data_IF_749901141234
#
_entry.id   IF_749901141234
#
_cell.length_a   1.000
_cell.length_b   1.000
_cell.length_c   1.000
_cell.angle_alpha   90.00
_cell.angle_beta   90.00
_cell.angle_gamma   90.00
#
_symmetry.space_group_name_H-M   'P 1'
#
loop_
_entity.id
_entity.type
_entity.pdbx_description
1 polymer ?
#
# COMPACT_ATOMS: atom_id res chain seq x y z
N UNK A 1 -11.23 -5.23 -1.27
CA UNK A 1 -11.80 -6.68 -1.72
C UNK A 1 -12.96 -7.49 -0.57
N UNK A 2 -13.30 -8.29 -1.40
CA UNK A 2 -15.13 -8.97 -0.79
C UNK A 2 -15.09 -9.33 0.65
N UNK A 3 -13.62 -10.15 0.59
CA UNK A 3 -13.48 -11.10 2.05
C UNK A 3 -13.05 -10.03 3.02
N UNK A 4 -12.14 -9.02 2.94
CA UNK A 4 -11.77 -7.63 3.64
C UNK A 4 -10.52 -8.41 4.43
N UNK A 5 -9.51 -9.29 3.65
CA UNK A 5 -8.60 -10.01 4.20
C UNK A 5 -6.98 -9.54 3.34
N UNK A 6 -6.72 -9.53 3.80
CA UNK A 6 -4.87 -9.79 3.33
C UNK A 6 -4.13 -10.80 3.54
N UNK A 7 -3.65 -11.70 1.96
CA UNK A 7 -3.56 -12.64 1.84
C UNK A 7 -1.92 -12.36 1.03
N UNK A 8 -1.14 -12.63 1.89
CA UNK A 8 0.71 -12.36 1.62
C UNK A 8 1.48 -13.87 1.65
N UNK A 9 2.31 -14.29 0.67
CA UNK A 9 3.22 -15.23 1.00
C UNK A 9 4.05 -15.01 1.90
N UNK A 10 4.40 -16.68 2.82
CA UNK A 10 5.47 -16.47 3.69
C UNK A 10 6.44 -15.77 3.57
N UNK A 11 7.17 -14.50 4.42
CA UNK A 11 7.91 -14.06 4.38
C UNK A 11 9.64 -14.91 4.29
N UNK A 12 10.12 -16.20 4.49
CA UNK A 12 10.61 -16.80 4.05
C UNK A 12 10.56 -17.43 2.64
N UNK A 13 9.84 -17.13 1.81
CA UNK A 13 9.73 -17.17 0.86
C UNK A 13 10.16 -16.14 -0.42
N UNK A 14 10.53 -15.38 0.25
CA UNK A 14 11.18 -13.44 -0.41
C UNK A 14 12.75 -14.06 -0.04
N UNK A 15 13.84 -13.63 -1.21
CA UNK A 15 14.91 -13.50 -1.09
C UNK A 15 15.46 -12.06 0.06
N UNK A 16 14.43 -11.32 0.16
CA UNK A 16 15.07 -10.30 0.97
C UNK A 16 14.12 -9.35 1.45
N UNK A 17 14.27 -9.18 3.11
CA UNK A 17 13.04 -8.43 3.94
C UNK A 17 12.92 -7.43 3.28
N UNK A 18 13.11 -6.56 2.00
CA UNK A 18 12.54 -5.02 1.70
C UNK A 18 11.38 -5.89 0.46
N UNK A 19 12.00 -6.89 -0.05
CA UNK A 19 10.64 -7.41 -1.05
C UNK A 19 9.61 -8.19 -0.24
N UNK A 20 9.68 -8.94 0.82
CA UNK A 20 8.68 -9.28 1.60
C UNK A 20 7.34 -7.79 1.54
N UNK A 21 8.32 -6.55 2.13
CA UNK A 21 7.43 -5.55 3.32
C UNK A 21 6.85 -4.64 1.81
N UNK A 22 7.51 -4.92 0.97
CA UNK A 22 6.43 -4.13 -0.70
C UNK A 22 5.86 -5.07 -0.97
N UNK A 23 5.47 -6.54 -1.22
CA UNK A 23 4.42 -7.01 -1.45
C UNK A 23 3.68 -7.22 -0.17
N UNK A 24 3.72 -6.86 1.04
CA UNK A 24 3.08 -7.06 2.04
C UNK A 24 2.37 -5.34 1.99
N UNK A 25 3.00 -4.17 1.60
CA UNK A 25 2.31 -3.04 1.14
C UNK A 25 1.67 -2.70 0.21
N UNK A 26 1.85 -3.72 -0.70
CA UNK A 26 0.75 -3.59 -2.30
C UNK A 26 -0.46 -4.14 -1.49
N UNK A 27 -0.25 -5.39 -1.20
CA UNK A 27 -1.89 -6.33 -0.46
C UNK A 27 -2.39 -5.08 0.69
N UNK A 28 -1.92 -4.41 1.30
CA UNK A 28 -2.12 -3.50 2.23
C UNK A 28 -2.90 -2.42 2.14
N UNK A 29 -2.79 -1.59 0.52
CA UNK A 29 -2.75 -0.64 -0.28
C UNK A 29 -4.34 -0.71 -0.89
N UNK A 30 -4.45 -2.42 -1.37
CA UNK A 30 -5.84 -3.26 -1.82
C UNK A 30 -6.36 -3.14 -0.11
N UNK A 31 -6.28 -3.29 0.35
CA UNK A 31 -6.96 -3.52 1.77
C UNK A 31 -7.83 -2.11 1.75
N UNK A 32 -6.80 -0.84 1.93
CA UNK A 32 -7.45 0.49 1.63
C UNK A 32 -8.43 0.92 1.32
N UNK A 33 -8.50 0.49 0.11
CA UNK A 33 -9.83 0.65 -1.57
C UNK A 33 -11.00 0.11 -1.32
N UNK A 34 -11.06 -0.48 0.08
CA UNK A 34 -12.37 -1.53 0.60
C UNK A 34 -13.54 -0.38 1.07
N UNK A 35 -15.15 -0.92 0.39
CA UNK A 35 -15.94 0.21 0.82
C UNK A 35 -16.28 0.96 2.15
N UNK A 36 -15.54 0.37 3.15
CA UNK A 36 -15.80 0.97 4.58
C UNK A 36 -14.62 1.86 4.82
N UNK A 37 -13.20 2.22 3.89
CA UNK A 37 -12.11 3.10 3.93
C UNK A 37 -12.33 3.93 3.04
N UNK A 38 -11.46 4.01 1.89
CA UNK A 38 -11.55 4.74 0.31
C UNK A 38 -12.10 4.30 -0.60
N UNK A 39 -13.21 3.70 0.00
CA UNK A 39 -14.81 3.37 -1.35
C UNK A 39 -13.81 3.22 -2.63
N UNK A 40 -12.57 2.81 -3.15
CA UNK A 40 -11.97 2.39 -4.45
C UNK A 40 -12.64 1.86 -5.63
N UNK A 41 -13.22 2.15 -6.82
CA UNK A 41 -13.57 0.86 -7.62
C UNK A 41 -12.38 -0.31 -7.49
N UNK A 42 -13.28 -1.83 -7.32
CA UNK A 42 -12.34 -2.61 -7.53
C UNK A 42 -13.16 -3.33 -8.98
N UNK A 43 -12.36 -3.72 -10.33
CA UNK A 43 -12.84 -4.21 -11.65
C UNK A 43 -13.45 -5.54 -11.54
N UNK A 44 -14.47 -5.62 -12.16
CA UNK A 44 -15.02 -6.70 -12.24
C UNK A 44 -14.35 -8.06 -12.54
N UNK A 45 -13.22 -7.98 -13.30
CA UNK A 45 -12.90 -8.38 -14.06
C UNK A 45 -11.19 -8.46 -14.42
N UNK A 46 -10.51 -9.75 -14.24
CA UNK A 46 -8.95 -9.40 -14.46
C UNK A 46 -8.67 -8.96 -15.73
N UNK A 47 -8.01 -7.57 -15.88
CA UNK A 47 -7.48 -7.15 -16.65
C UNK A 47 -8.78 -5.96 -17.35
N UNK A 48 -9.35 -5.53 -16.53
CA UNK A 48 -10.44 -4.40 -16.72
C UNK A 48 -9.62 -3.07 -16.03
N UNK A 49 -10.36 -2.17 -16.83
CA UNK A 49 -9.85 -0.77 -16.58
C UNK A 49 -9.99 -0.20 -14.80
N UNK A 50 -10.55 -0.79 -14.38
CA UNK A 50 -10.64 -0.61 -12.96
C UNK A 50 -9.80 -1.62 -12.34
N UNK A 51 -9.63 -2.84 -12.38
CA UNK A 51 -8.79 -3.54 -11.91
C UNK A 51 -7.21 -2.67 -12.10
N UNK A 52 -7.03 -2.63 -13.25
CA UNK A 52 -5.99 -1.97 -13.97
C UNK A 52 -5.07 -0.69 -13.20
N UNK A 53 -5.89 0.15 -12.88
CA UNK A 53 -6.62 1.21 -12.08
C UNK A 53 -5.42 0.79 -11.33
N UNK A 54 -6.39 0.14 -10.14
CA UNK A 54 -6.43 -0.26 -8.57
C UNK A 54 -4.63 -1.13 -8.62
N UNK A 55 -4.32 -1.96 -9.18
CA UNK A 55 -3.03 -2.10 -9.12
C UNK A 55 -2.44 -1.23 -9.39
N UNK A 56 -1.88 -0.25 -10.10
CA UNK A 56 -1.25 0.90 -9.93
C UNK A 56 -1.45 1.42 -9.18
N UNK A 57 -2.65 1.92 -8.46
CA UNK A 57 -2.32 2.68 -6.79
C UNK A 57 -1.65 1.57 -5.86
N UNK A 58 -1.73 0.20 -6.06
CA UNK A 58 -1.01 -0.41 -5.29
C UNK A 58 0.19 -0.64 -4.53
N UNK A 59 0.51 -0.50 -6.32
CA UNK A 59 2.29 -0.55 -7.00
C UNK A 59 2.87 0.84 -6.75
N UNK A 60 2.40 2.20 -7.02
CA UNK A 60 2.74 3.51 -6.64
C UNK A 60 2.84 3.36 -4.83
N UNK A 61 1.66 3.34 -4.29
CA UNK A 61 1.38 3.40 -3.12
C UNK A 61 2.75 2.32 -2.45
N UNK A 62 2.59 1.15 -2.29
CA UNK A 62 3.76 0.40 -2.13
C UNK A 62 5.33 0.94 -1.92
N UNK A 63 5.35 1.19 -3.18
CA UNK A 63 6.94 2.40 -3.44
C UNK A 63 6.84 3.29 -2.31
N UNK A 64 5.60 4.12 -2.41
CA UNK A 64 5.83 5.57 -2.13
C UNK A 64 5.97 5.16 -0.26
N UNK A 65 5.69 4.21 0.39
CA UNK A 65 5.71 3.70 1.93
C UNK A 65 6.71 3.53 2.02
N UNK A 66 7.07 2.24 0.92
CA UNK A 66 8.84 1.62 1.22
C UNK A 66 10.07 2.81 1.44
N UNK A 67 9.53 3.81 0.51
CA UNK A 67 10.58 4.54 0.14
C UNK A 67 10.59 5.70 1.61
N UNK A 68 9.73 5.94 1.69
CA UNK A 68 9.35 7.17 3.52
C UNK A 68 9.53 5.83 4.76
N UNK A 69 9.54 4.76 4.55
CA UNK A 69 9.97 3.97 5.60
C UNK A 69 11.75 3.62 5.75
N UNK A 70 12.40 4.13 4.68
CA UNK A 70 13.45 3.68 4.09
C UNK A 70 14.44 2.37 3.65
N UNK A 71 13.51 1.44 3.18
CA UNK A 71 13.56 0.35 3.01
C UNK A 71 13.81 -0.44 1.21
N UNK A 72 13.04 0.56 0.65
CA UNK A 72 12.88 0.53 -0.57
C UNK A 72 12.95 2.41 -1.34
N UNK A 73 14.32 2.38 -1.54
CA UNK A 73 14.61 3.96 -2.16
C UNK A 73 14.61 3.91 -3.67
N UNK A 74 14.85 2.55 -4.31
CA UNK A 74 15.00 2.42 -5.40
C UNK A 74 13.51 1.56 -6.44
N UNK A 75 13.29 2.33 -7.11
CA UNK A 75 12.56 1.22 -8.08
C UNK A 75 12.83 -0.21 -8.67
N UNK A 76 11.79 -0.82 -8.22
CA UNK A 76 11.98 -2.24 -8.17
C UNK A 76 11.55 -2.67 -9.87
N UNK A 77 12.22 -3.54 -10.46
CA UNK A 77 12.43 -3.97 -12.05
C UNK A 77 10.92 -4.22 -12.08
N UNK A 78 10.33 -5.07 -11.26
CA UNK A 78 8.76 -5.84 -10.79
C UNK A 78 7.97 -4.51 -11.77
N UNK A 79 7.85 -3.16 -10.39
CA UNK A 79 7.28 -2.40 -10.66
C UNK A 79 7.15 -1.16 -11.59
N UNK A 80 8.38 -1.45 -11.78
CA UNK A 80 9.04 -0.25 -13.71
C UNK A 80 8.44 -1.02 -14.83
N UNK A 81 8.12 -2.36 -14.78
CA UNK A 81 7.80 -2.78 -15.83
C UNK A 81 6.24 -2.84 -16.20
N UNK A 82 5.02 -2.69 -14.84
CA UNK A 82 4.04 -2.32 -15.42
C UNK A 82 3.98 -0.64 -15.98
N UNK A 83 5.05 0.39 -14.97
CA UNK A 83 5.20 2.09 -15.61
C UNK A 83 4.72 2.03 -17.26
N UNK A 84 6.12 1.33 -17.55
CA UNK A 84 6.70 1.00 -19.22
C UNK A 84 5.11 0.98 -20.13
N UNK A 85 3.93 -0.32 -19.86
CA UNK A 85 3.12 -0.53 -20.56
C UNK A 85 1.81 0.93 -20.18
N UNK A 86 2.19 1.69 -19.01
CA UNK A 86 1.41 2.80 -18.87
C UNK A 86 1.66 3.98 -19.26
N UNK A 87 2.87 4.29 -19.71
CA UNK A 87 3.11 5.81 -20.11
C UNK A 87 2.65 6.17 -21.68
N UNK A 88 2.01 5.07 -22.28
CA UNK A 88 1.27 5.34 -23.40
C UNK A 88 -0.46 6.09 -23.28
N UNK A 89 -0.96 5.72 -21.82
CA UNK A 89 -1.68 6.03 -21.66
C UNK A 89 -1.97 7.39 -20.94
N UNK A 90 -1.13 7.52 -20.03
CA UNK A 90 -0.70 8.79 -19.93
C UNK A 90 -0.38 10.10 -20.32
N UNK A 91 -0.19 9.48 -21.67
CA UNK A 91 -0.33 10.43 -22.49
C UNK A 91 -0.98 11.17 -23.13
N UNK A 92 -2.09 10.10 -23.11
CA UNK A 92 -3.64 10.29 -23.59
C UNK A 92 -4.00 10.96 -23.23
N UNK A 93 -3.90 10.79 -21.68
CA UNK A 93 -4.97 11.44 -20.74
C UNK A 93 -4.08 11.93 -19.25
N UNK A 94 -3.45 13.06 -19.44
CA UNK A 94 -2.65 13.68 -17.92
C UNK A 94 -3.33 13.52 -16.70
N UNK A 95 -4.76 14.20 -16.95
CA UNK A 95 -5.73 14.20 -16.20
C UNK A 95 -5.76 13.31 -15.24
N UNK A 96 -5.65 11.56 -15.87
CA UNK A 96 -5.89 10.05 -15.40
C UNK A 96 -5.04 9.97 -14.69
N UNK A 97 -3.57 10.73 -14.52
CA UNK A 97 -2.69 10.18 -13.93
C UNK A 97 -2.58 11.29 -12.40
N UNK A 98 -2.87 12.12 -12.24
CA UNK A 98 -3.38 13.15 -11.20
C UNK A 98 -4.58 12.28 -10.17
N UNK A 99 -5.57 11.71 -10.67
CA UNK A 99 -6.66 11.01 -10.00
C UNK A 99 -6.08 9.70 -8.98
N UNK A 100 -5.18 8.86 -10.14
CA UNK A 100 -3.78 8.21 -9.33
C UNK A 100 -3.19 8.63 -8.39
N UNK A 101 -2.54 9.71 -8.60
CA UNK A 101 -2.01 10.21 -7.26
C UNK A 101 -2.30 10.71 -6.71
N UNK A 102 -3.81 10.77 -6.62
CA UNK A 102 -4.43 11.12 -5.04
C UNK A 102 -4.76 10.76 -4.72
N UNK A 103 -5.17 9.09 -4.84
CA UNK A 103 -5.79 7.95 -4.43
C UNK A 103 -4.10 7.18 -3.93
N UNK A 104 -3.17 7.36 -4.35
CA UNK A 104 -1.67 6.94 -3.86
C UNK A 104 -2.10 7.31 -2.58
N UNK A 105 -2.06 8.89 -2.28
CA UNK A 105 -2.00 9.54 -1.33
C UNK A 105 -2.39 8.95 -0.61
N UNK A 106 -3.35 9.13 -0.63
CA UNK A 106 -4.68 8.86 0.18
C UNK A 106 -4.80 7.25 1.03
N UNK A 107 -4.37 6.70 0.29
CA UNK A 107 -3.96 5.12 0.66
C UNK A 107 -2.49 5.49 1.51
N UNK A 108 -1.54 5.94 0.76
CA UNK A 108 -0.47 6.00 1.77
C UNK A 108 -0.62 6.69 3.27
N UNK A 109 -1.28 7.74 3.01
CA UNK A 109 -1.67 8.74 4.52
C UNK A 109 -2.32 7.58 5.56
N UNK A 110 -3.54 6.93 4.94
CA UNK A 110 -3.76 5.88 5.63
C UNK A 110 -3.00 5.05 6.71
N UNK A 111 -2.08 4.44 5.30
CA UNK A 111 -1.35 3.38 6.05
C UNK A 111 -0.34 4.13 7.44
N UNK A 112 0.44 5.60 7.13
CA UNK A 112 1.25 5.80 7.70
C UNK A 112 0.40 6.35 9.03
N UNK A 113 -1.14 6.94 9.16
CA UNK A 113 -1.87 7.31 10.13
C UNK A 113 -1.39 5.79 11.54
N UNK A 114 -1.92 5.18 10.56
CA UNK A 114 -2.55 3.39 11.10
C UNK A 114 -0.90 3.03 11.77
N UNK A 115 0.02 3.11 11.49
CA UNK A 115 1.58 2.88 11.94
C UNK A 115 1.77 3.49 12.98
N UNK A 116 1.50 5.09 13.00
CA UNK A 116 1.60 6.39 14.33
C UNK A 116 1.26 5.70 14.95
N UNK A 117 -0.06 5.47 15.25
CA UNK A 117 -1.22 5.37 15.93
C UNK A 117 -0.69 3.28 17.06
N UNK A 118 -0.06 2.63 16.51
CA UNK A 118 0.31 1.65 17.19
C UNK A 118 1.93 1.75 17.49
N UNK A 119 2.27 3.36 17.82
CA UNK A 119 3.48 3.68 18.61
C UNK A 119 3.36 4.40 19.53
N UNK A 120 2.12 4.76 20.19
CA UNK A 120 1.66 5.58 21.31
C UNK A 120 2.60 4.33 22.76
N UNK A 121 3.28 4.70 23.32
CA UNK A 121 3.98 4.75 23.99
C UNK A 121 3.49 3.90 25.28
N UNK A 122 3.45 2.19 25.89
CA UNK A 122 3.15 1.79 26.75
C UNK A 122 3.63 2.45 27.97
N UNK A 123 2.64 2.81 28.16
CA UNK A 123 3.24 3.63 29.72
C UNK A 123 3.57 2.37 30.64
N UNK A 124 4.73 2.84 31.29
CA UNK A 124 5.22 2.23 31.78
C UNK A 124 4.61 1.97 33.46
N UNK A 125 4.30 0.24 33.78
CA UNK A 125 3.37 0.14 34.69
C UNK A 125 3.63 1.21 35.67
N UNK A 126 2.39 1.85 36.39
CA UNK A 126 2.19 2.56 37.44
C UNK A 126 2.11 1.27 38.23
N UNK A 127 3.75 1.25 39.12
CA UNK A 127 3.90 0.34 40.69
C UNK A 127 2.75 1.03 41.52
N UNK A 128 1.95 -0.52 42.06
CA UNK A 128 1.35 -0.02 42.76
C UNK A 128 2.09 0.51 44.37
N UNK A 129 1.57 1.73 44.13
CA UNK A 129 2.07 2.07 46.53
C UNK A 129 1.55 1.35 47.17
N UNK A 130 2.27 1.01 48.35
CA UNK A 130 1.35 -0.22 49.16
C UNK A 130 1.52 -1.95 48.76
N UNK A 131 2.10 -2.28 49.88
CA UNK A 131 2.70 -3.30 50.75
C UNK A 131 3.35 -3.24 51.84
N UNK A 132 3.43 -2.79 52.82
CA UNK A 132 4.65 -3.39 54.24
C UNK A 132 5.61 -3.00 54.14
#
# INVERSE_FOLDING_TARGET
PTLDRIVCPEKRQFPEGAAFYTTLLHEVTHCTGHAERLNRPFGACYGDADYIREELVAELTAALCGAMLGFATTPREESAAYIKDWLAEFRKEPTYLFDILTDVNRAARMISERLACEQEPETPGAIPAEAA
#
